data_IF_276951513979
#
_entry.id   IF_276951513979
#
_cell.length_a   1.000
_cell.length_b   1.000
_cell.length_c   1.000
_cell.angle_alpha   90.00
_cell.angle_beta   90.00
_cell.angle_gamma   90.00
#
_symmetry.space_group_name_H-M   'P 1'
#
loop_
_entity.id
_entity.type
_entity.pdbx_description
1 polymer ?
#
# COMPACT_ATOMS: atom_id res chain seq x y z
N UNK A 1 10.55 22.10 14.74
CA UNK A 1 10.03 20.96 15.10
C UNK A 1 8.77 20.83 14.33
N UNK A 2 8.55 19.61 13.63
CA UNK A 2 7.54 19.36 12.95
C UNK A 2 6.30 19.62 13.41
N UNK A 3 5.34 19.97 12.95
CA UNK A 3 4.04 20.27 13.25
C UNK A 3 3.40 20.43 11.80
N UNK A 4 1.94 19.74 12.69
CA UNK A 4 0.71 19.48 11.58
C UNK A 4 0.13 20.59 11.76
N UNK A 5 -0.42 21.64 10.42
CA UNK A 5 -0.84 22.79 10.67
C UNK A 5 -1.93 22.60 9.54
N UNK A 6 -2.96 23.42 10.13
CA UNK A 6 -4.83 23.35 8.80
C UNK A 6 -4.70 24.74 7.98
N UNK A 7 -4.48 24.04 6.77
CA UNK A 7 -5.01 24.83 5.57
C UNK A 7 -6.48 25.05 5.80
N UNK A 8 -6.50 25.86 4.15
CA UNK A 8 -8.37 25.90 3.93
C UNK A 8 -8.86 24.52 3.71
N UNK A 9 -10.19 24.68 4.08
CA UNK A 9 -10.90 23.01 3.38
C UNK A 9 -10.70 21.76 4.11
N UNK A 10 -10.38 21.92 5.39
CA UNK A 10 -9.56 20.36 5.79
C UNK A 10 -8.34 19.89 5.32
N UNK A 11 -7.83 20.48 4.41
CA UNK A 11 -6.63 20.43 4.42
C UNK A 11 -5.52 20.58 5.08
N UNK A 12 -4.64 19.21 5.51
CA UNK A 12 -3.43 19.87 6.37
C UNK A 12 -2.10 19.35 5.37
N UNK A 13 -0.92 20.47 6.20
CA UNK A 13 0.36 20.29 5.83
C UNK A 13 1.22 20.06 7.15
N UNK A 14 2.66 18.80 6.65
CA UNK A 14 3.29 19.00 7.43
C UNK A 14 4.33 20.00 7.13
N UNK A 15 5.12 20.69 8.97
CA UNK A 15 5.89 21.84 8.33
C UNK A 15 7.25 21.17 9.23
N UNK A 16 8.26 21.27 8.70
CA UNK A 16 9.45 21.34 9.50
C UNK A 16 10.43 22.72 9.25
N UNK A 17 10.73 23.07 9.43
CA UNK A 17 11.49 25.12 9.15
C UNK A 17 12.99 24.30 9.43
N UNK A 18 13.18 23.18 9.79
CA UNK A 18 14.47 22.48 9.48
C UNK A 18 14.71 21.59 8.23
N UNK A 19 13.79 21.12 7.87
CA UNK A 19 13.92 20.16 6.53
C UNK A 19 14.50 20.54 5.61
N UNK A 20 14.10 21.72 5.15
CA UNK A 20 14.66 22.39 3.78
C UNK A 20 15.91 22.57 3.12
N UNK A 21 16.91 22.78 4.27
CA UNK A 21 18.61 22.55 4.77
C UNK A 21 19.10 21.16 4.41
N UNK A 22 18.52 19.99 4.52
CA UNK A 22 19.10 19.12 4.51
C UNK A 22 18.49 18.26 3.02
N UNK A 23 17.51 18.81 1.96
CA UNK A 23 17.28 18.18 0.71
C UNK A 23 18.04 17.87 0.08
N UNK A 24 19.60 18.23 -0.13
CA UNK A 24 20.76 17.88 -1.06
C UNK A 24 21.09 16.89 -0.58
N UNK A 25 21.63 16.44 1.46
CA UNK A 25 22.19 15.48 1.37
C UNK A 25 21.39 14.28 1.38
N UNK A 26 19.67 14.14 1.58
CA UNK A 26 19.27 13.38 1.73
C UNK A 26 18.28 13.47 0.31
N UNK A 27 18.80 14.04 -1.04
CA UNK A 27 18.80 13.41 -2.06
C UNK A 27 19.75 12.73 -2.34
N UNK A 28 21.10 12.93 -2.28
CA UNK A 28 22.51 11.84 -2.32
C UNK A 28 22.30 11.01 -1.92
N UNK A 29 21.72 10.40 -0.60
CA UNK A 29 21.48 9.55 0.44
C UNK A 29 20.70 8.48 -0.28
N UNK A 30 19.33 9.04 -1.17
CA UNK A 30 18.47 8.13 -2.52
C UNK A 30 19.31 7.84 -3.36
N UNK A 31 19.95 8.40 -3.78
CA UNK A 31 20.77 8.59 -5.07
C UNK A 31 22.08 7.36 -4.83
N UNK A 32 23.05 7.58 -3.52
CA UNK A 32 23.57 6.06 -3.37
C UNK A 32 22.76 5.04 -3.06
N UNK A 33 22.00 5.21 -2.51
CA UNK A 33 21.05 3.75 -2.09
C UNK A 33 20.28 3.10 -3.66
N UNK A 34 19.47 3.92 -4.61
CA UNK A 34 19.25 3.44 -5.92
C UNK A 34 20.21 3.15 -6.69
N UNK A 35 21.18 3.44 -6.55
CA UNK A 35 22.71 2.89 -6.94
C UNK A 35 23.59 1.81 -6.35
N UNK A 36 22.44 1.22 -5.34
CA UNK A 36 23.04 0.27 -4.90
C UNK A 36 24.36 0.38 -3.58
N UNK A 37 24.64 1.46 -3.46
CA UNK A 37 25.81 1.65 -2.25
C UNK A 37 25.50 1.96 -1.32
N UNK A 38 24.88 0.91 -0.53
CA UNK A 38 23.89 0.97 0.40
C UNK A 38 24.76 1.37 1.55
N UNK A 39 26.19 1.42 1.74
CA UNK A 39 26.99 2.03 2.90
C UNK A 39 26.76 3.16 3.04
N UNK A 40 27.15 3.90 1.57
CA UNK A 40 27.43 5.66 1.85
C UNK A 40 25.47 6.11 2.47
N UNK A 41 24.52 5.62 1.46
CA UNK A 41 23.08 5.76 1.63
C UNK A 41 23.02 5.78 3.18
N UNK A 42 23.61 4.55 3.75
CA UNK A 42 23.24 4.34 5.32
C UNK A 42 24.20 5.57 6.08
N UNK A 43 25.36 5.78 5.35
CA UNK A 43 26.35 7.51 6.05
C UNK A 43 25.07 8.73 6.13
N UNK A 44 25.24 8.56 4.59
CA UNK A 44 24.60 9.92 4.99
C UNK A 44 23.07 10.18 5.75
N UNK A 45 22.34 9.29 5.71
CA UNK A 45 20.70 9.01 6.28
C UNK A 45 21.04 9.01 8.18
N UNK A 46 22.35 8.31 8.78
CA UNK A 46 22.67 8.77 9.62
C UNK A 46 22.89 10.08 9.99
N UNK A 47 23.85 10.63 9.55
CA UNK A 47 24.58 12.14 9.58
C UNK A 47 23.31 12.92 9.88
N UNK A 48 22.22 12.83 8.93
CA UNK A 48 20.84 13.68 9.20
C UNK A 48 20.33 13.38 10.21
N UNK A 49 20.51 12.19 10.67
CA UNK A 49 19.48 11.36 11.92
C UNK A 49 20.30 12.23 13.18
N UNK A 50 21.79 11.73 13.09
CA UNK A 50 22.36 12.79 14.35
C UNK A 50 22.34 14.04 14.43
N UNK A 51 21.82 14.93 13.74
CA UNK A 51 21.97 16.36 13.28
C UNK A 51 20.47 16.72 13.97
N UNK A 52 19.67 16.09 12.95
CA UNK A 52 18.21 15.90 12.88
C UNK A 52 17.24 15.01 13.14
N UNK A 53 17.54 14.40 14.83
CA UNK A 53 16.75 13.29 15.18
C UNK A 53 15.36 13.06 15.06
N UNK A 54 14.79 13.98 14.31
CA UNK A 54 13.43 13.78 14.34
C UNK A 54 12.63 13.72 12.76
N UNK A 55 14.00 13.98 12.15
CA UNK A 55 13.67 13.59 10.47
C UNK A 55 12.99 12.58 9.81
N UNK A 56 11.55 12.60 9.63
CA UNK A 56 11.22 11.53 9.39
C UNK A 56 11.48 10.91 7.81
N UNK A 57 11.86 11.67 7.15
CA UNK A 57 12.32 11.25 5.22
C UNK A 57 13.37 9.95 5.73
N UNK A 58 14.84 10.68 6.26
CA UNK A 58 15.98 10.20 6.75
C UNK A 58 15.31 8.35 7.25
N UNK A 59 14.88 8.81 8.08
CA UNK A 59 13.99 7.62 9.00
C UNK A 59 13.19 6.69 8.27
N UNK A 60 12.44 7.47 7.13
CA UNK A 60 12.08 6.62 6.51
C UNK A 60 12.93 5.54 5.10
N UNK A 61 13.74 6.06 4.86
CA UNK A 61 14.73 5.80 3.79
C UNK A 61 15.88 4.98 4.27
N UNK A 62 16.30 5.22 5.49
CA UNK A 62 16.95 4.47 6.53
C UNK A 62 15.81 2.63 6.62
N UNK A 63 14.74 3.14 7.14
CA UNK A 63 14.09 1.83 7.26
C UNK A 63 13.69 0.27 5.86
N UNK A 64 14.01 1.58 4.79
CA UNK A 64 13.61 0.96 3.48
C UNK A 64 15.30 -0.20 3.21
N UNK A 65 15.87 1.15 3.52
CA UNK A 65 17.77 0.55 3.29
C UNK A 65 17.90 -0.59 4.42
N UNK A 66 17.71 -0.74 5.26
CA UNK A 66 17.52 -2.46 6.23
C UNK A 66 16.63 -3.33 5.81
N UNK A 67 15.49 -2.71 5.21
CA UNK A 67 15.07 -4.05 4.44
C UNK A 67 15.75 -4.47 3.66
N UNK A 68 16.37 -4.05 2.39
CA UNK A 68 17.03 -4.23 1.26
C UNK A 68 18.16 -4.85 1.87
N UNK A 69 18.86 -4.57 2.83
CA UNK A 69 19.96 -5.50 3.94
C UNK A 69 19.87 -6.50 4.60
N UNK A 70 18.51 -7.18 4.56
CA UNK A 70 18.40 -7.79 5.25
C UNK A 70 18.16 -7.50 7.32
N UNK A 71 17.97 -6.61 7.22
CA UNK A 71 18.71 -6.36 9.28
C UNK A 71 16.92 -5.70 9.26
N UNK A 72 15.38 -7.10 9.21
CA UNK A 72 14.39 -6.30 9.77
C UNK A 72 13.86 -5.76 10.96
N UNK A 73 14.53 -5.87 11.79
CA UNK A 73 14.47 -5.48 13.14
C UNK A 73 15.01 -4.14 13.26
N UNK A 74 16.05 -3.66 12.59
CA UNK A 74 16.61 -2.41 12.46
C UNK A 74 15.60 -1.26 11.69
N UNK A 75 15.54 -1.99 10.40
CA UNK A 75 14.37 -1.39 9.41
C UNK A 75 12.78 -0.90 10.43
N UNK A 76 12.50 -2.15 11.07
CA UNK A 76 11.43 -1.60 12.02
C UNK A 76 11.57 -0.49 12.82
N UNK A 77 12.22 -0.65 13.24
CA UNK A 77 12.43 0.39 14.84
C UNK A 77 12.71 1.70 13.98
N UNK A 78 13.16 1.90 13.01
CA UNK A 78 13.18 2.96 12.06
C UNK A 78 11.68 3.59 11.52
N UNK A 79 11.04 2.82 11.14
CA UNK A 79 9.81 2.58 10.11
C UNK A 79 8.90 3.25 11.72
N UNK A 80 8.94 3.00 12.91
CA UNK A 80 8.46 2.66 13.94
C UNK A 80 8.52 4.28 14.91
N UNK A 81 9.78 4.43 14.41
CA UNK A 81 10.43 5.87 14.77
C UNK A 81 9.83 7.27 14.25
N UNK A 82 9.54 7.12 12.79
CA UNK A 82 9.86 8.21 11.76
C UNK A 82 7.96 8.56 12.00
N UNK A 83 7.18 7.23 12.51
CA UNK A 83 5.66 7.06 12.39
C UNK A 83 5.43 7.75 14.08
N UNK A 84 6.16 7.39 14.73
CA UNK A 84 6.17 8.07 16.23
C UNK A 84 5.92 9.46 16.08
N UNK A 85 7.27 10.29 15.35
CA UNK A 85 7.33 11.36 15.49
C UNK A 85 6.25 12.41 14.51
N UNK A 86 5.79 11.62 13.41
CA UNK A 86 4.89 11.99 12.84
C UNK A 86 2.93 12.64 13.27
N UNK A 87 3.10 10.98 13.79
CA UNK A 87 1.89 10.93 14.78
C UNK A 87 1.98 11.80 16.26
N UNK A 88 3.24 12.26 16.72
CA UNK A 88 3.05 13.47 18.06
C UNK A 88 2.80 14.91 17.63
N UNK A 89 2.96 14.84 16.21
CA UNK A 89 3.03 16.39 15.30
C UNK A 89 1.83 16.84 15.11
N UNK A 90 0.82 15.70 15.25
CA UNK A 90 -1.08 15.69 15.11
C UNK A 90 -1.63 16.15 15.89
N UNK A 91 -2.55 17.62 15.91
CA UNK A 91 -2.67 18.01 17.06
C UNK A 91 -4.45 17.29 16.85
N UNK A 92 -4.90 18.16 18.41
CA UNK A 92 -6.29 17.27 18.64
C UNK A 92 -7.41 17.62 17.33
N UNK A 93 -7.70 18.78 16.90
CA UNK A 93 -8.32 19.03 16.15
C UNK A 93 -8.60 18.45 14.35
N UNK A 94 -7.01 17.58 14.11
CA UNK A 94 -6.99 16.93 13.31
C UNK A 94 -8.10 15.43 13.51
N UNK A 95 -9.09 15.40 12.21
CA UNK A 95 -9.68 14.03 12.22
C UNK A 95 -9.63 13.11 11.01
N UNK A 96 -8.73 11.69 11.07
CA UNK A 96 -8.95 10.77 10.28
C UNK A 96 -10.02 10.66 9.66
N UNK A 97 -11.00 11.19 9.70
CA UNK A 97 -12.35 10.83 8.72
C UNK A 97 -12.58 11.92 8.08
N UNK A 98 -11.87 13.34 8.65
CA UNK A 98 -12.40 14.28 7.84
C UNK A 98 -11.34 15.29 7.08
N UNK A 99 -10.33 15.26 7.65
CA UNK A 99 -8.77 15.73 7.71
C UNK A 99 -8.86 15.18 6.00
N UNK A 100 -7.83 15.90 5.67
CA UNK A 100 -6.92 15.81 4.44
C UNK A 100 -5.37 15.87 4.59
N UNK A 101 -4.91 14.52 4.12
CA UNK A 101 -2.91 15.32 3.67
C UNK A 101 -2.82 15.06 2.46
N UNK A 102 -3.25 15.72 1.75
CA UNK A 102 -2.88 15.88 0.15
C UNK A 102 -1.86 16.07 -0.02
N UNK A 103 -1.31 14.69 -1.15
CA UNK A 103 -0.32 14.01 -1.78
C UNK A 103 0.48 15.34 -2.20
N UNK A 104 -0.50 16.27 -2.95
CA UNK A 104 0.16 17.49 -3.88
C UNK A 104 0.96 18.22 -2.36
N UNK A 105 0.87 18.13 -1.52
CA UNK A 105 1.46 19.11 -0.45
C UNK A 105 2.94 18.32 -0.21
N UNK A 106 3.62 18.59 -0.59
CA UNK A 106 5.08 17.80 -0.78
C UNK A 106 5.57 17.44 1.12
N UNK A 107 5.68 18.32 1.77
CA UNK A 107 5.72 18.20 3.25
C UNK A 107 4.88 16.72 3.91
N UNK A 108 3.71 16.52 3.64
CA UNK A 108 2.96 15.30 3.19
C UNK A 108 3.43 14.25 3.35
N UNK A 109 4.04 13.95 1.73
CA UNK A 109 4.98 12.53 1.86
C UNK A 109 5.73 11.78 2.92
N UNK A 110 6.68 12.52 3.37
CA UNK A 110 7.82 11.73 4.17
C UNK A 110 6.76 11.08 5.53
N UNK A 111 5.70 11.60 6.00
CA UNK A 111 4.79 10.86 6.77
C UNK A 111 4.22 9.76 6.53
N UNK A 112 3.04 10.60 5.65
CA UNK A 112 2.64 8.94 4.72
C UNK A 112 3.61 8.09 3.84
N UNK A 113 4.78 8.64 3.30
CA UNK A 113 5.24 6.95 2.92
C UNK A 113 6.01 6.18 4.48
N UNK A 114 6.85 7.09 5.27
CA UNK A 114 6.60 6.35 6.83
C UNK A 114 5.60 5.31 7.15
N UNK A 115 4.63 6.00 7.47
CA UNK A 115 3.06 5.77 7.57
C UNK A 115 2.88 4.20 6.78
N UNK A 116 2.55 4.28 5.55
CA UNK A 116 2.81 3.16 4.54
C UNK A 116 3.60 2.47 4.91
N UNK A 117 4.86 2.67 5.27
CA UNK A 117 6.05 1.43 5.27
C UNK A 117 5.97 0.64 6.49
N UNK A 118 5.27 1.76 7.75
CA UNK A 118 5.61 1.14 8.68
C UNK A 118 3.98 -0.30 8.84
N UNK A 119 2.85 0.06 7.99
CA UNK A 119 1.74 -0.96 7.75
C UNK A 119 2.16 -2.25 7.31
N UNK A 120 3.60 -1.55 6.13
CA UNK A 120 3.88 -3.72 5.85
C UNK A 120 4.65 -4.24 6.48
N UNK A 121 5.79 -3.14 7.42
CA UNK A 121 5.94 -4.22 8.58
C UNK A 121 5.06 -4.99 9.62
N UNK A 122 4.32 -4.30 9.63
CA UNK A 122 3.09 -4.76 10.52
C UNK A 122 2.13 -5.88 9.86
N UNK A 123 2.03 -5.90 8.85
CA UNK A 123 1.28 -6.95 7.94
C UNK A 123 2.65 -7.87 7.38
N UNK A 124 3.65 -7.75 7.17
CA UNK A 124 4.48 -9.44 7.26
C UNK A 124 4.95 -9.35 8.28
N UNK A 125 4.59 -9.05 9.97
CA UNK A 125 4.65 -9.34 11.38
C UNK A 125 3.69 -10.15 11.53
N UNK A 126 2.73 -10.09 10.44
CA UNK A 126 1.05 -10.64 11.41
C UNK A 126 0.57 -9.83 12.27
N UNK A 127 0.65 -8.43 12.48
CA UNK A 127 -0.08 -8.01 13.12
C UNK A 127 -1.00 -7.31 12.01
N UNK A 128 -1.69 -7.84 12.05
CA UNK A 128 -3.31 -7.57 10.77
C UNK A 128 -3.57 -5.97 11.55
N UNK A 129 -4.47 -6.29 12.95
CA UNK A 129 -5.77 -5.21 12.89
C UNK A 129 -4.95 -3.78 12.87
N UNK A 130 -3.21 -3.60 13.21
CA UNK A 130 -2.84 -2.71 13.48
C UNK A 130 -2.02 -2.20 11.73
N UNK A 131 -2.23 -2.92 10.98
CA UNK A 131 -1.52 -2.97 9.87
C UNK A 131 -3.30 -2.44 9.00
N UNK A 132 -4.07 -3.11 9.19
CA UNK A 132 -5.77 -2.21 8.99
C UNK A 132 -5.89 -1.33 8.57
N UNK A 133 -5.73 -0.54 10.55
CA UNK A 133 -6.24 1.01 10.99
C UNK A 133 -4.83 1.72 10.55
N UNK A 134 -3.52 1.24 9.87
CA UNK A 134 -2.60 2.31 9.02
C UNK A 134 -3.68 2.61 7.68
N UNK A 135 -3.73 1.87 6.93
CA UNK A 135 -4.23 1.60 6.23
C UNK A 135 -5.08 2.13 5.55
N UNK A 136 -6.19 1.88 6.25
CA UNK A 136 -7.76 2.47 7.00
C UNK A 136 -8.02 3.96 6.59
N UNK A 137 -6.88 4.29 7.57
CA UNK A 137 -6.37 6.14 7.41
C UNK A 137 -5.94 6.62 6.56
N UNK A 138 -5.00 5.75 6.46
CA UNK A 138 -4.26 6.80 4.97
C UNK A 138 -5.08 6.59 3.64
N UNK A 139 -6.12 5.39 3.40
CA UNK A 139 -6.59 5.87 2.01
C UNK A 139 -8.45 6.69 2.69
N UNK A 140 -8.42 7.05 4.07
CA UNK A 140 -9.28 8.22 4.19
C UNK A 140 -8.82 9.41 4.52
N UNK A 141 -7.37 10.32 4.74
CA UNK A 141 -6.67 11.18 4.69
C UNK A 141 -6.01 11.36 3.56
N UNK A 142 -5.89 10.40 2.73
CA UNK A 142 -4.96 10.95 1.12
C UNK A 142 -5.51 11.00 0.23
N UNK A 143 -6.36 11.82 -0.62
CA UNK A 143 -6.98 11.59 -1.66
C UNK A 143 -6.38 11.25 -2.74
N UNK A 144 -7.25 10.80 -3.64
CA UNK A 144 -5.94 9.74 -4.50
C UNK A 144 -5.77 8.41 -4.44
N UNK A 145 -5.11 8.74 -2.77
CA UNK A 145 -4.54 6.97 -3.01
C UNK A 145 -3.29 6.80 -3.51
N UNK A 146 -2.47 7.89 -3.78
CA UNK A 146 -1.30 7.90 -4.10
C UNK A 146 -0.33 7.08 -4.07
N UNK A 147 -0.20 6.53 -2.80
CA UNK A 147 0.41 4.74 -2.84
C UNK A 147 -0.20 3.75 -2.79
N UNK A 148 -1.36 3.82 -3.03
CA UNK A 148 -1.67 2.42 -3.39
C UNK A 148 -2.77 1.46 -2.50
N UNK A 149 -3.03 2.18 -1.13
CA UNK A 149 -3.43 1.22 -0.11
C UNK A 149 -4.70 0.60 -0.34
N UNK A 150 -5.37 0.88 -1.58
CA UNK A 150 -6.38 0.26 -1.62
C UNK A 150 -6.53 -1.14 -2.47
N UNK A 151 -4.93 -1.35 -2.96
CA UNK A 151 -4.83 -2.73 -3.16
C UNK A 151 -4.13 -3.54 -2.01
N UNK A 152 -4.04 -3.45 -0.89
CA UNK A 152 -3.17 -4.19 0.47
C UNK A 152 -4.89 -4.14 1.31
N UNK A 153 -5.68 -3.04 1.26
CA UNK A 153 -6.66 -3.51 2.24
C UNK A 153 -7.57 -4.84 2.05
N UNK A 154 -7.92 -4.79 0.98
CA UNK A 154 -8.84 -6.03 0.40
C UNK A 154 -8.33 -7.34 0.70
N UNK A 155 -7.26 -7.55 0.74
CA UNK A 155 -6.43 -9.01 1.33
C UNK A 155 -7.04 -9.71 3.07
N UNK A 156 -6.27 -8.03 3.61
CA UNK A 156 -6.35 -7.83 5.15
C UNK A 156 -7.82 -7.85 5.68
N UNK A 157 -9.10 -7.92 5.16
CA UNK A 157 -10.52 -7.72 4.93
C UNK A 157 -10.87 -9.04 5.04
N UNK A 158 -9.94 -10.15 4.02
CA UNK A 158 -10.59 -11.04 3.59
C UNK A 158 -10.31 -12.01 4.47
N UNK A 159 -9.14 -11.98 4.93
CA UNK A 159 -8.00 -12.49 6.17
C UNK A 159 -9.03 -12.60 7.51
N UNK A 160 -9.75 -10.91 7.76
CA UNK A 160 -10.73 -11.33 9.01
C UNK A 160 -12.43 -11.57 8.36
N UNK A 161 -12.58 -11.94 7.41
CA UNK A 161 -13.84 -11.87 7.25
C UNK A 161 -14.63 -11.01 6.90
N UNK A 162 -14.33 -9.77 6.65
CA UNK A 162 -14.95 -8.79 6.28
C UNK A 162 -15.28 -8.07 4.62
N UNK A 163 -15.94 -9.11 4.49
CA UNK A 163 -16.77 -8.70 3.14
C UNK A 163 -17.26 -7.69 2.84
N UNK A 164 -18.50 -7.38 4.12
CA UNK A 164 -19.31 -5.64 3.25
C UNK A 164 -18.03 -4.84 3.03
N UNK A 165 -16.44 -4.94 3.70
CA UNK A 165 -15.73 -3.66 3.90
C UNK A 165 -14.90 -3.97 2.26
N UNK A 166 -14.74 -4.90 1.94
CA UNK A 166 -14.11 -4.94 0.47
C UNK A 166 -15.22 -4.57 -0.90
N UNK A 167 -16.59 -4.79 -0.57
CA UNK A 167 -17.40 -4.70 -1.37
C UNK A 167 -17.53 -2.93 -1.64
N UNK A 168 -17.87 -2.17 -0.18
CA UNK A 168 -17.59 -0.43 -0.52
C UNK A 168 -16.35 -0.30 -0.91
N UNK A 169 -15.32 -0.82 -1.30
CA UNK A 169 -13.89 -0.14 -1.64
C UNK A 169 -13.99 -0.35 -2.97
N UNK A 170 -14.69 -1.62 -3.80
CA UNK A 170 -14.49 -2.36 -4.93
C UNK A 170 -15.54 -1.07 -5.37
N UNK A 171 -16.85 -0.74 -4.86
CA UNK A 171 -17.46 0.14 -5.49
C UNK A 171 -17.15 1.81 -5.50
N UNK A 172 -16.30 1.99 -4.38
CA UNK A 172 -15.75 3.44 -4.51
C UNK A 172 -14.94 3.42 -5.64
N UNK A 173 -13.73 2.36 -5.77
CA UNK A 173 -12.98 2.20 -6.89
C UNK A 173 -13.34 1.87 -8.52
N UNK A 174 -14.36 1.84 -8.91
CA UNK A 174 -15.52 0.75 -9.59
C UNK A 174 -14.77 1.31 -11.29
N UNK A 175 -13.73 2.56 -11.31
CA UNK A 175 -13.59 2.82 -12.32
C UNK A 175 -11.36 2.30 -12.29
N UNK A 176 -11.45 1.97 -11.95
CA UNK A 176 -9.47 0.79 -11.14
C UNK A 176 -10.30 -0.25 -11.74
N UNK A 177 -9.63 -0.27 -12.81
CA UNK A 177 -9.46 -1.75 -13.74
C UNK A 177 -8.08 -2.28 -13.52
N UNK A 178 -7.88 -2.41 -12.82
CA UNK A 178 -6.59 -3.40 -11.90
C UNK A 178 -7.27 -4.70 -11.22
N UNK A 179 -6.91 -6.16 -11.68
CA UNK A 179 -7.19 -7.35 -10.96
C UNK A 179 -7.65 -6.98 -9.53
N UNK A 180 -6.95 -6.28 -8.65
CA UNK A 180 -6.88 -6.14 -7.39
C UNK A 180 -8.43 -5.43 -7.00
N UNK A 181 -9.18 -4.84 -8.09
CA UNK A 181 -10.46 -4.40 -8.25
C UNK A 181 -11.36 -5.09 -8.63
N UNK A 182 -11.28 -5.60 -10.00
CA UNK A 182 -11.88 -6.42 -11.14
C UNK A 182 -12.40 -7.27 -10.67
N UNK A 183 -11.47 -8.03 -10.08
CA UNK A 183 -12.04 -9.42 -9.52
C UNK A 183 -11.90 -9.69 -8.23
N UNK A 184 -11.30 -9.30 -7.46
CA UNK A 184 -12.34 -8.90 -6.17
C UNK A 184 -13.34 -8.48 -5.77
N UNK A 185 -13.84 -7.42 -6.57
CA UNK A 185 -15.42 -7.07 -6.56
C UNK A 185 -16.24 -8.30 -7.13
N UNK A 186 -16.26 -9.12 -7.92
CA UNK A 186 -17.10 -10.07 -7.76
C UNK A 186 -16.73 -11.32 -7.16
N UNK A 187 -15.34 -11.00 -6.39
CA UNK A 187 -15.15 -12.73 -5.90
C UNK A 187 -15.55 -12.16 -4.51
N UNK A 188 -16.16 -11.02 -3.48
CA UNK A 188 -16.70 -10.45 -2.38
C UNK A 188 -17.93 -10.91 -2.89
N UNK A 189 -18.87 -9.64 -3.54
CA UNK A 189 -20.03 -10.58 -4.03
C UNK A 189 -20.36 -12.47 -3.90
N UNK A 190 -19.73 -13.13 -4.52
CA UNK A 190 -20.13 -14.22 -4.58
C UNK A 190 -20.07 -14.31 -3.14
N UNK A 191 -18.92 -14.31 -2.66
CA UNK A 191 -18.70 -14.64 -0.91
C UNK A 191 -20.06 -13.76 0.06
N UNK A 192 -20.81 -13.24 -0.61
CA UNK A 192 -21.93 -12.26 0.08
C UNK A 192 -23.28 -12.68 -0.09
N UNK A 193 -22.77 -13.81 -0.94
CA UNK A 193 -24.42 -14.49 -1.27
C UNK A 193 -25.11 -13.64 -3.14
N UNK A 194 -24.29 -12.84 -3.60
CA UNK A 194 -24.96 -11.85 -4.67
C UNK A 194 -24.00 -13.12 -6.06
N UNK A 195 -24.55 -13.97 -6.70
CA UNK A 195 -23.84 -14.68 -7.56
C UNK A 195 -24.45 -13.79 -8.66
N UNK A 196 -25.30 -13.34 -8.73
CA UNK A 196 -25.95 -12.65 -9.77
C UNK A 196 -25.50 -11.91 -10.68
N UNK A 197 -25.08 -10.28 -9.55
CA UNK A 197 -24.62 -9.43 -9.38
C UNK A 197 -22.99 -9.73 -9.93
N UNK A 198 -22.23 -10.64 -9.28
CA UNK A 198 -20.91 -11.24 -9.27
C UNK A 198 -20.96 -11.71 -11.21
N UNK A 199 -21.64 -12.04 -11.20
CA UNK A 199 -21.62 -12.93 -13.03
C UNK A 199 -21.39 -11.51 -13.77
N UNK A 200 -21.85 -10.69 -14.10
CA UNK A 200 -21.68 -9.23 -14.77
C UNK A 200 -20.39 -9.10 -14.61
N UNK A 201 -20.15 -8.51 -13.45
CA UNK A 201 -18.89 -7.75 -13.20
C UNK A 201 -17.36 -8.88 -13.38
N UNK A 202 -17.61 -10.23 -13.22
CA UNK A 202 -16.94 -10.93 -13.41
C UNK A 202 -16.22 -11.34 -15.25
N UNK A 203 -17.59 -11.11 -15.87
CA UNK A 203 -17.42 -11.27 -17.43
C UNK A 203 -17.17 -10.20 -17.67
N UNK A 204 -17.36 -9.02 -17.25
CA UNK A 204 -16.19 -7.55 -17.75
C UNK A 204 -14.87 -8.12 -17.39
N UNK A 205 -14.62 -8.30 -15.99
CA UNK A 205 -12.96 -8.51 -15.41
C UNK A 205 -12.44 -9.60 -16.85
N UNK A 206 -12.94 -10.59 -16.74
CA UNK A 206 -12.31 -11.62 -18.18
C UNK A 206 -12.37 -10.62 -19.43
N UNK A 207 -13.13 -10.20 -20.10
CA UNK A 207 -13.01 -8.99 -21.21
C UNK A 207 -11.97 -8.31 -21.26
N UNK A 208 -11.59 -7.46 -20.20
CA UNK A 208 -10.38 -6.76 -19.41
C UNK A 208 -9.12 -7.01 -19.46
N UNK A 209 -9.13 -8.60 -18.86
CA UNK A 209 -8.51 -9.13 -17.92
C UNK A 209 -8.49 -10.45 -18.26
N UNK A 210 -8.04 -11.20 -19.31
CA UNK A 210 -8.16 -12.45 -19.76
C UNK A 210 -7.64 -13.67 -19.08
N UNK A 211 -6.28 -13.12 -19.11
CA UNK A 211 -5.01 -13.40 -17.88
C UNK A 211 -5.39 -13.67 -17.04
N UNK A 212 -5.85 -13.20 -15.94
CA UNK A 212 -6.35 -13.28 -14.76
C UNK A 212 -7.56 -14.35 -14.63
N UNK A 213 -8.41 -14.21 -15.62
CA UNK A 213 -9.01 -15.49 -15.40
C UNK A 213 -8.75 -16.89 -15.89
N UNK A 214 -7.72 -16.59 -16.79
CA UNK A 214 -7.34 -18.37 -17.41
C UNK A 214 -5.95 -18.53 -16.10
N UNK A 215 -5.56 -17.57 -15.16
CA UNK A 215 -4.55 -17.95 -14.42
C UNK A 215 -5.72 -18.84 -13.27
N UNK A 216 -6.90 -18.11 -12.99
CA UNK A 216 -7.56 -18.47 -11.51
C UNK A 216 -7.95 -20.31 -11.58
N UNK A 217 -8.22 -20.17 -12.96
CA UNK A 217 -8.52 -21.84 -14.17
C UNK A 217 -7.73 -22.38 -13.99
N UNK A 218 -6.28 -22.31 -13.48
CA UNK A 218 -5.46 -23.57 -13.62
C UNK A 218 -5.81 -24.63 -12.11
N UNK A 219 -5.11 -25.52 -12.54
CA UNK A 219 -5.08 -26.83 -11.40
C UNK A 219 -3.71 -26.37 -11.16
N UNK A 220 -2.74 -25.60 -11.65
CA UNK A 220 -1.31 -25.91 -10.90
C UNK A 220 -0.87 -24.22 -11.50
N UNK A 221 -0.28 -23.66 -10.94
CA UNK A 221 0.22 -21.95 -11.12
C UNK A 221 1.91 -22.24 -10.54
N UNK A 222 2.24 -22.26 -11.92
CA UNK A 222 3.40 -21.59 -11.99
C UNK A 222 3.72 -20.08 -12.83
N UNK A 223 4.97 -19.28 -11.40
CA UNK A 223 5.13 -18.39 -11.72
C UNK A 223 5.96 -18.03 -13.64
N UNK A 224 5.23 -17.18 -14.16
CA UNK A 224 5.95 -17.02 -15.22
C UNK A 224 7.09 -16.47 -15.35
N UNK A 225 7.79 -16.68 -16.80
CA UNK A 225 9.03 -15.78 -16.44
C UNK A 225 8.59 -14.43 -16.81
N UNK A 226 9.69 -13.47 -16.01
CA UNK A 226 9.54 -12.34 -16.15
C UNK A 226 10.05 -11.65 -17.58
N UNK A 227 9.21 -10.57 -18.18
CA UNK A 227 9.21 -10.61 -19.49
C UNK A 227 9.80 -9.40 -19.68
N UNK A 228 10.31 -7.87 -18.33
CA UNK A 228 11.27 -6.96 -18.23
C UNK A 228 11.66 -6.77 -17.29
N UNK A 229 12.55 -5.89 -16.90
CA UNK A 229 13.54 -5.53 -15.96
C UNK A 229 12.26 -4.11 -15.16
N UNK A 230 11.77 -4.00 -15.94
CA UNK A 230 10.66 -2.61 -15.41
C UNK A 230 9.54 -3.12 -14.82
N UNK A 231 9.33 -3.60 -14.16
CA UNK A 231 7.66 -4.23 -13.45
C UNK A 231 6.80 -5.02 -13.76
N UNK A 232 6.43 -5.33 -13.38
CA UNK A 232 4.44 -6.04 -13.89
C UNK A 232 3.80 -5.23 -14.74
N UNK A 233 3.59 -5.17 -16.01
CA UNK A 233 2.69 -5.03 -16.56
C UNK A 233 1.29 -5.38 -16.37
N UNK A 234 0.40 -4.04 -16.07
CA UNK A 234 -0.83 -4.48 -15.87
C UNK A 234 -1.78 -5.73 -17.14
N UNK A 235 -2.25 -6.06 -16.51
CA UNK A 235 -2.88 -7.73 -17.28
C UNK A 235 -1.98 -8.58 -17.86
N UNK A 236 -0.47 -8.62 -17.89
CA UNK A 236 0.27 -9.40 -18.06
C UNK A 236 0.40 -10.51 -17.33
N UNK A 237 1.17 -12.30 -18.06
CA UNK A 237 0.62 -13.05 -17.47
C UNK A 237 1.17 -13.12 -15.48
N UNK A 238 2.49 -12.64 -15.70
CA UNK A 238 2.55 -12.44 -14.56
C UNK A 238 1.89 -11.21 -13.15
N UNK A 239 1.13 -10.19 -13.77
CA UNK A 239 0.05 -9.45 -13.19
C UNK A 239 -1.01 -10.57 -12.54
N UNK A 240 -1.27 -11.74 -13.49
CA UNK A 240 -2.00 -12.48 -13.55
C UNK A 240 -1.84 -13.47 -12.23
N UNK A 241 -0.65 -14.00 -12.01
CA UNK A 241 -0.12 -14.41 -11.03
C UNK A 241 -0.31 -14.03 -10.02
N UNK A 242 0.34 -12.45 -9.86
CA UNK A 242 0.44 -12.04 -8.33
C UNK A 242 -0.75 -11.82 -7.68
N UNK A 243 -1.90 -11.81 -8.97
CA UNK A 243 -3.77 -11.59 -8.80
C UNK A 243 -3.69 -12.84 -7.83
N UNK A 244 -3.28 -13.95 -8.79
CA UNK A 244 -3.71 -15.07 -7.68
C UNK A 244 -2.96 -15.94 -6.69
N UNK A 245 -1.90 -15.23 -6.50
CA UNK A 245 -0.98 -15.39 -5.25
C UNK A 245 -1.72 -14.72 -3.96
N UNK A 246 -1.86 -13.44 -3.95
CA UNK A 246 -2.81 -12.63 -3.09
C UNK A 246 -4.28 -13.47 -2.96
N UNK A 247 -4.59 -13.70 -4.13
CA UNK A 247 -6.36 -13.85 -3.73
C UNK A 247 -6.77 -15.21 -4.20
N UNK A 248 -6.30 -15.82 -5.02
CA UNK A 248 -5.98 -17.47 -5.22
C UNK A 248 -6.52 -18.29 -4.03
N UNK A 249 -6.38 -18.72 -2.91
CA UNK A 249 -6.91 -18.90 -1.65
C UNK A 249 -8.18 -18.47 -1.49
N UNK A 250 -8.61 -17.33 -1.69
CA UNK A 250 -10.02 -17.10 -1.26
C UNK A 250 -10.96 -17.76 -2.25
N UNK A 251 -10.66 -17.62 -3.68
CA UNK A 251 -11.62 -18.56 -4.93
C UNK A 251 -11.42 -19.93 -4.38
N UNK A 252 -10.21 -20.31 -3.93
CA UNK A 252 -10.53 -21.71 -4.11
C UNK A 252 -11.00 -22.10 -2.76
N UNK A 253 -11.83 -21.26 -1.61
CA UNK A 253 -12.01 -21.48 -0.61
C UNK A 253 -13.67 -22.06 -1.08
N UNK A 254 -14.08 -20.94 -1.80
CA UNK A 254 -15.55 -20.80 -2.52
C UNK A 254 -15.54 -21.88 -3.28
N UNK A 255 -16.84 -22.68 -3.35
CA UNK A 255 -17.12 -23.69 -4.48
C UNK A 255 -17.80 -22.99 -5.40
N UNK A 256 -18.66 -22.09 -4.98
CA UNK A 256 -19.64 -21.15 -5.82
C UNK A 256 -18.82 -20.22 -6.76
N UNK A 257 -17.85 -19.67 -6.26
CA UNK A 257 -16.93 -18.52 -7.05
C UNK A 257 -15.96 -19.48 -8.06
N UNK A 258 -15.22 -20.48 -7.78
CA UNK A 258 -14.82 -21.61 -8.61
C UNK A 258 -15.68 -22.31 -9.72
N UNK A 259 -17.13 -22.43 -9.41
CA UNK A 259 -18.11 -22.43 -10.45
C UNK A 259 -18.18 -21.66 -11.59
N UNK A 260 -18.57 -20.03 -10.72
CA UNK A 260 -18.90 -19.59 -11.53
C UNK A 260 -17.62 -18.80 -12.36
N UNK A 261 -16.75 -18.83 -12.08
CA UNK A 261 -14.85 -18.39 -13.20
C UNK A 261 -15.14 -19.66 -14.14
N UNK A 262 -15.44 -20.79 -13.23
CA UNK A 262 -15.35 -22.18 -14.73
C UNK A 262 -16.46 -21.61 -16.37
N UNK A 263 -17.66 -21.39 -15.52
CA UNK A 263 -19.07 -21.66 -16.54
C UNK A 263 -18.58 -19.69 -17.43
N UNK A 264 -17.89 -19.09 -17.08
CA UNK A 264 -17.50 -17.76 -18.04
C UNK A 264 -16.27 -17.99 -18.86
#
# INVERSE_FOLDING_TARGET
MTELIELDGNDWEFRDSRASSLDDELDRGIDFFGEGQFQLGETLFREIIETHPYHIDALHHLSILYEDTSREFEAYLCAREAVRIGLSAIPKEFSWTTSKLDWGFLDNRPFLRAYYNLGLHLKRRNEIDEAMEIFSRMLSVCPNDNLGVRYLLPELWFAKGDIPSVIRLCENYRDDISPEIMYTHPLALILAGQSDKARTLLMEAKSRLPLVAKELKKKRHTEPKSTTDWGVFMGSAEHAYEYWLQYGKYWLASKDAMTLIASI
#
